data_IF_905539392852
#
_entry.id   IF_905539392852
#
_cell.length_a   1.000
_cell.length_b   1.000
_cell.length_c   1.000
_cell.angle_alpha   90.00
_cell.angle_beta   90.00
_cell.angle_gamma   90.00
#
_symmetry.space_group_name_H-M   'P 1'
#
loop_
_entity.id
_entity.type
_entity.pdbx_description
1 polymer ?
#
# COMPACT_ATOMS: atom_id res chain seq x y z
N UNK A 1 4.39 6.13 27.78
CA UNK A 1 3.03 5.35 27.55
C UNK A 1 2.49 6.18 26.23
N UNK A 2 2.68 7.80 26.22
CA UNK A 2 1.65 8.49 25.01
C UNK A 2 2.01 7.88 23.32
N UNK A 3 3.29 6.83 22.73
CA UNK A 3 2.92 6.54 21.66
C UNK A 3 2.09 5.32 21.25
N UNK A 4 1.92 4.44 22.56
CA UNK A 4 1.32 3.65 22.83
C UNK A 4 -0.53 3.80 22.37
N UNK A 5 -0.47 4.94 23.01
CA UNK A 5 -1.98 5.34 24.04
C UNK A 5 -2.16 6.31 22.55
N UNK A 6 -1.85 7.16 21.63
CA UNK A 6 -2.47 7.49 19.90
C UNK A 6 -1.97 6.32 19.03
N UNK A 7 -1.12 5.43 19.10
CA UNK A 7 -1.40 4.11 18.17
C UNK A 7 -2.61 3.14 18.19
N UNK A 8 -3.17 3.10 19.54
CA UNK A 8 -4.35 2.44 19.80
C UNK A 8 -5.89 3.26 19.23
N UNK A 9 -5.54 4.56 19.86
CA UNK A 9 -6.68 5.79 19.15
C UNK A 9 -6.89 5.86 18.09
N UNK A 10 -5.97 5.38 17.47
CA UNK A 10 -5.30 6.06 16.03
C UNK A 10 -5.96 4.70 15.02
N UNK A 11 -5.57 3.62 15.58
CA UNK A 11 -6.39 2.35 14.95
C UNK A 11 -7.36 2.20 15.44
N UNK A 12 -7.83 2.23 16.29
CA UNK A 12 -9.48 2.17 16.89
C UNK A 12 -10.18 3.24 15.94
N UNK A 13 -9.71 4.33 15.66
CA UNK A 13 -10.22 5.30 14.32
C UNK A 13 -10.67 4.92 13.65
N UNK A 14 -9.39 4.30 12.77
CA UNK A 14 -9.08 3.56 11.43
C UNK A 14 -10.38 2.33 11.21
N UNK A 15 -10.42 1.46 12.04
CA UNK A 15 -11.24 0.28 12.06
C UNK A 15 -12.70 0.94 12.77
N UNK A 16 -12.78 1.53 13.12
CA UNK A 16 -14.54 1.94 12.98
C UNK A 16 -14.84 2.89 12.09
N UNK A 17 -13.70 3.60 11.25
CA UNK A 17 -14.37 4.10 10.17
C UNK A 17 -14.05 3.50 8.89
N UNK A 18 -13.39 2.32 8.55
CA UNK A 18 -13.47 1.16 7.59
C UNK A 18 -14.08 0.59 7.66
N UNK A 19 -14.93 -0.22 9.30
CA UNK A 19 -16.19 -0.91 9.11
C UNK A 19 -17.47 0.12 8.86
N UNK A 20 -17.69 1.59 9.09
CA UNK A 20 -18.51 2.30 8.57
C UNK A 20 -18.28 2.59 7.07
N UNK A 21 -17.44 2.35 6.67
CA UNK A 21 -17.51 2.24 4.85
C UNK A 21 -17.74 1.14 4.37
N UNK A 22 -17.60 0.26 5.06
CA UNK A 22 -18.02 -0.97 4.82
C UNK A 22 -19.83 -1.33 5.10
N UNK A 23 -20.07 -1.42 5.94
CA UNK A 23 -21.62 -1.34 6.31
C UNK A 23 -22.60 -0.25 5.05
N UNK A 24 -22.00 0.93 5.11
CA UNK A 24 -22.67 1.51 4.16
C UNK A 24 -22.63 1.37 2.03
N UNK A 25 -21.42 0.53 1.99
CA UNK A 25 -21.38 0.12 0.46
C UNK A 25 -21.55 -1.48 0.44
N UNK A 26 -22.27 -1.74 -0.66
CA UNK A 26 -22.73 -3.04 -1.21
C UNK A 26 -21.84 -4.01 -1.48
N UNK A 27 -19.86 -2.93 -1.53
CA UNK A 27 -18.56 -4.17 -1.70
C UNK A 27 -18.14 -3.63 -0.34
N UNK A 28 -17.69 -4.43 -0.09
CA UNK A 28 -16.58 -4.53 0.83
C UNK A 28 -14.92 -4.12 1.00
N UNK A 29 -14.29 -3.12 1.26
CA UNK A 29 -13.10 -2.65 1.27
C UNK A 29 -12.00 -3.32 1.76
N UNK A 30 -11.39 -4.01 1.82
CA UNK A 30 -10.50 -5.15 2.32
C UNK A 30 -9.56 -5.53 1.22
N UNK A 31 -8.64 -6.72 1.27
CA UNK A 31 -7.33 -7.14 0.82
C UNK A 31 -8.11 -7.25 -0.58
N UNK A 32 -8.87 -7.80 -0.95
CA UNK A 32 -10.06 -8.60 -2.09
C UNK A 32 -10.05 -7.22 -3.27
N UNK A 33 -9.85 -6.10 -2.72
CA UNK A 33 -9.47 -4.81 -3.93
C UNK A 33 -8.06 -4.65 -4.05
N UNK A 34 -7.24 -5.60 -3.35
CA UNK A 34 -5.49 -5.30 -3.28
C UNK A 34 -5.49 -5.51 -5.12
N UNK A 35 -5.41 -4.46 -5.96
CA UNK A 35 -4.48 -4.96 -7.23
C UNK A 35 -2.57 -5.12 -6.98
N UNK A 36 -2.62 -6.34 -7.53
CA UNK A 36 -0.92 -6.67 -7.15
C UNK A 36 0.24 -5.69 -8.04
N UNK A 37 -0.31 -4.54 -8.55
CA UNK A 37 0.05 -3.61 -8.98
C UNK A 37 0.44 -2.55 -8.24
N UNK A 38 -0.05 -2.22 -6.83
CA UNK A 38 0.51 -1.78 -5.25
C UNK A 38 1.54 -1.65 -4.78
N UNK A 39 2.39 0.06 -5.46
CA UNK A 39 3.90 -0.46 -4.69
C UNK A 39 3.62 0.45 -3.34
N UNK A 40 4.94 0.51 -2.53
CA UNK A 40 4.53 0.88 -1.49
C UNK A 40 4.72 2.21 -1.29
N UNK A 41 3.19 3.35 -0.40
CA UNK A 41 3.13 4.23 -0.39
C UNK A 41 4.74 5.14 0.76
N UNK A 42 4.80 4.18 1.01
CA UNK A 42 5.85 4.74 2.56
C UNK A 42 6.75 3.52 3.13
N UNK A 43 7.89 4.06 3.03
CA UNK A 43 9.51 3.14 3.40
C UNK A 43 9.52 3.29 4.95
N UNK A 44 10.16 2.15 5.66
CA UNK A 44 10.97 2.79 6.79
C UNK A 44 12.41 2.32 6.47
N UNK A 45 12.68 3.57 6.52
CA UNK A 45 14.80 3.87 7.00
C UNK A 45 14.99 3.10 8.24
N UNK A 46 15.58 2.53 8.09
CA UNK A 46 16.38 2.16 9.42
C UNK A 46 18.39 2.68 9.30
N UNK A 47 17.98 3.88 10.55
CA UNK A 47 19.23 4.20 10.88
C UNK A 47 20.03 3.61 12.19
N UNK A 48 21.04 3.13 12.00
CA UNK A 48 22.23 2.96 13.35
C UNK A 48 22.56 3.59 14.18
N UNK A 49 21.80 4.27 15.45
CA UNK A 49 22.27 4.80 16.19
C UNK A 49 22.98 4.32 17.85
N UNK A 50 24.68 4.62 17.05
CA UNK A 50 25.54 3.27 17.83
C UNK A 50 25.18 1.63 17.86
N UNK A 51 24.94 1.12 19.08
CA UNK A 51 24.00 -0.65 18.80
C UNK A 51 22.90 -0.58 18.64
N UNK A 52 21.91 0.41 18.53
CA UNK A 52 20.70 0.30 18.61
C UNK A 52 19.96 1.17 17.10
N UNK A 53 19.44 0.27 16.95
CA UNK A 53 18.51 0.58 15.18
C UNK A 53 17.08 1.77 15.72
N UNK A 54 17.15 2.47 15.21
CA UNK A 54 16.11 3.77 15.09
C UNK A 54 15.34 3.71 13.90
N UNK A 55 13.94 3.55 13.88
CA UNK A 55 13.43 3.47 12.37
C UNK A 55 12.91 4.92 12.39
N UNK A 56 12.66 5.40 10.97
CA UNK A 56 12.17 5.97 10.16
C UNK A 56 10.91 6.16 9.17
N UNK A 57 9.60 6.76 8.97
CA UNK A 57 8.99 6.52 7.89
C UNK A 57 8.99 7.59 6.92
N UNK A 58 9.57 7.53 5.56
CA UNK A 58 8.87 8.74 4.26
C UNK A 58 8.15 8.42 3.20
N UNK A 59 7.53 9.21 3.15
CA UNK A 59 6.46 9.06 1.81
C UNK A 59 7.85 8.89 0.55
N UNK A 60 6.98 8.04 0.03
CA UNK A 60 7.58 7.89 -2.05
C UNK A 60 6.93 8.21 -2.53
N UNK A 61 7.73 10.03 -2.64
CA UNK A 61 7.72 10.69 -4.07
C UNK A 61 8.27 10.53 -5.43
N UNK A 62 7.32 10.18 -6.70
CA UNK A 62 8.02 9.77 -7.79
C UNK A 62 8.66 10.53 -8.09
N UNK A 63 9.95 10.73 -8.28
CA UNK A 63 11.24 11.43 -9.46
C UNK A 63 11.01 10.44 -10.10
N UNK A 64 10.39 11.16 -11.42
CA UNK A 64 10.80 10.72 -12.84
C UNK A 64 11.44 10.93 -13.44
N UNK A 65 12.73 9.93 -13.12
CA UNK A 65 13.97 9.42 -13.99
C UNK A 65 13.33 9.14 -15.01
N UNK A 66 13.58 9.80 -15.76
CA UNK A 66 13.62 9.13 -17.35
C UNK A 66 14.93 8.51 -17.61
N UNK A 67 14.98 7.58 -17.10
CA UNK A 67 16.07 6.40 -17.60
C UNK A 67 15.43 5.42 -18.69
N UNK A 68 16.02 6.21 -19.97
CA UNK A 68 15.39 5.75 -21.12
C UNK A 68 16.63 4.34 -20.82
N UNK A 69 16.11 2.64 -20.66
CA UNK A 69 17.30 1.84 -21.07
C UNK A 69 16.84 1.20 -22.17
N UNK A 70 17.17 1.35 -23.22
CA UNK A 70 17.14 0.36 -24.75
C UNK A 70 16.90 -1.14 -24.39
N UNK A 71 15.96 -1.50 -24.94
CA UNK A 71 16.02 -3.28 -24.91
C UNK A 71 15.54 -3.34 -26.64
N UNK A 72 16.70 -2.93 -27.69
CA UNK A 72 16.39 -3.39 -28.68
C UNK A 72 16.61 -5.23 -28.67
N UNK A 73 15.39 -6.09 -29.24
CA UNK A 73 15.41 -6.99 -29.83
C UNK A 73 15.01 -7.03 -31.41
N UNK A 74 14.93 -7.51 -32.44
CA UNK A 74 15.06 -7.01 -33.95
C UNK A 74 13.73 -7.96 -34.63
N UNK A 75 13.13 -7.10 -35.57
CA UNK A 75 12.18 -7.51 -36.40
C UNK A 75 12.72 -9.10 -37.20
N UNK A 76 12.25 -9.96 -37.82
CA UNK A 76 11.10 -9.86 -38.99
C UNK A 76 11.10 -11.55 -39.36
N UNK A 77 10.08 -11.30 -40.53
CA UNK A 77 8.37 -11.38 -40.40
C UNK A 77 8.12 -12.85 -40.69
N UNK A 78 6.66 -13.06 -41.03
CA UNK A 78 5.94 -13.87 -41.56
C UNK A 78 4.35 -14.12 -41.57
N UNK A 79 3.88 -13.34 -42.61
CA UNK A 79 2.27 -13.36 -42.99
C UNK A 79 2.18 -14.68 -44.38
N UNK A 80 1.24 -15.39 -44.37
CA UNK A 80 -0.14 -14.68 -44.94
C UNK A 80 -1.16 -15.57 -45.32
N UNK A 81 -2.43 -14.68 -44.85
CA UNK A 81 -3.61 -14.90 -45.55
C UNK A 81 -3.90 -16.58 -45.22
N UNK A 82 -5.58 -16.46 -45.33
CA UNK A 82 -6.50 -16.62 -46.43
C UNK A 82 -8.11 -16.97 -45.78
N UNK A 83 -9.00 -16.43 -46.60
CA UNK A 83 -10.21 -16.14 -46.32
C UNK A 83 -11.57 -16.93 -46.05
N UNK A 84 -12.36 -16.65 -45.85
CA UNK A 84 -13.76 -17.46 -45.92
C UNK A 84 -14.26 -18.10 -46.88
N UNK A 85 -15.50 -18.32 -46.95
CA UNK A 85 -16.99 -18.45 -45.86
C UNK A 85 -17.68 -19.27 -45.38
N UNK A 86 -19.13 -19.23 -44.50
CA UNK A 86 -20.32 -19.61 -44.90
C UNK A 86 -20.90 -20.51 -44.21
N UNK A 87 -21.86 -20.52 -43.03
CA UNK A 87 -23.33 -21.56 -42.92
C UNK A 87 -23.95 -20.75 -42.00
N UNK A 88 -24.89 -19.83 -43.12
CA UNK A 88 -26.14 -19.17 -41.84
C UNK A 88 -27.13 -20.37 -41.96
N UNK A 89 -27.74 -19.83 -40.89
CA UNK A 89 -29.42 -19.95 -40.60
C UNK A 89 -30.22 -19.05 -39.18
N UNK A 90 -30.84 -18.05 -39.77
CA UNK A 90 -31.80 -17.86 -39.49
C UNK A 90 -31.91 -16.79 -37.76
N UNK A 91 -32.26 -15.44 -38.10
CA UNK A 91 -32.72 -14.83 -37.30
C UNK A 91 -34.28 -14.77 -37.36
N UNK A 92 -35.42 -14.01 -36.54
CA UNK A 92 -35.42 -12.38 -36.08
C UNK A 92 -35.75 -12.37 -34.73
N UNK A 93 -36.30 -11.45 -34.61
CA UNK A 93 -35.34 -9.60 -33.57
C UNK A 93 -35.87 -9.74 -32.37
N UNK A 94 -35.09 -9.17 -31.48
CA UNK A 94 -35.68 -8.22 -30.34
C UNK A 94 -35.04 -7.30 -29.66
N UNK A 95 -34.93 -6.40 -30.54
CA UNK A 95 -34.43 -4.70 -30.11
C UNK A 95 -33.59 -4.55 -29.01
N UNK A 96 -31.98 -4.53 -29.56
CA UNK A 96 -31.04 -3.83 -28.77
C UNK A 96 -31.05 -2.19 -28.85
N UNK A 97 -31.11 -1.65 -27.91
CA UNK A 97 -30.61 -0.49 -27.75
C UNK A 97 -29.24 -0.28 -27.68
N UNK A 98 -28.79 0.57 -28.55
CA UNK A 98 -27.54 1.02 -29.10
C UNK A 98 -26.91 2.27 -27.73
N UNK A 99 -26.63 1.34 -26.65
CA UNK A 99 -25.27 2.25 -25.99
C UNK A 99 -24.39 2.25 -26.53
N UNK A 100 -23.40 3.15 -26.68
CA UNK A 100 -22.18 3.17 -27.93
C UNK A 100 -20.76 2.57 -26.71
N UNK A 101 -20.46 1.67 -26.84
CA UNK A 101 -18.89 1.00 -25.87
C UNK A 101 -18.13 2.29 -25.95
N UNK A 102 -17.90 2.70 -24.61
CA UNK A 102 -17.50 4.03 -24.51
C UNK A 102 -16.13 3.29 -24.11
N UNK A 103 -15.01 2.97 -24.90
CA UNK A 103 -13.98 2.32 -24.21
C UNK A 103 -13.30 3.00 -23.32
N UNK A 104 -13.97 2.71 -22.08
CA UNK A 104 -13.12 3.67 -20.61
C UNK A 104 -11.64 3.39 -20.44
N UNK A 105 -10.59 4.55 -21.37
CA UNK A 105 -9.38 4.32 -21.05
C UNK A 105 -9.25 4.86 -20.22
N UNK A 106 -8.97 3.87 -19.07
CA UNK A 106 -8.80 4.02 -17.73
C UNK A 106 -7.57 5.04 -17.63
N UNK A 107 -8.20 5.90 -16.72
CA UNK A 107 -7.50 7.51 -16.12
C UNK A 107 -6.72 6.71 -14.67
N UNK A 108 -6.43 5.71 -14.77
CA UNK A 108 -5.21 5.74 -13.75
C UNK A 108 -3.91 5.90 -14.35
N UNK A 109 -3.68 7.05 -14.84
CA UNK A 109 -2.23 7.54 -14.75
C UNK A 109 -1.39 7.49 -13.32
N UNK A 110 -1.27 6.54 -12.53
CA UNK A 110 0.32 6.65 -12.04
C UNK A 110 -0.36 7.36 -10.64
N UNK A 111 -1.48 7.46 -10.20
CA UNK A 111 -1.83 7.63 -8.15
C UNK A 111 -0.78 6.99 -7.31
N UNK A 112 0.09 6.79 -6.93
CA UNK A 112 0.72 6.95 -5.45
C UNK A 112 -0.12 6.14 -4.55
N UNK A 113 -1.66 7.00 -4.63
CA UNK A 113 -2.42 7.04 -3.50
C UNK A 113 -3.76 5.59 -3.87
N UNK A 114 -3.30 4.80 -3.09
CA UNK A 114 -3.99 3.69 -3.36
C UNK A 114 -5.55 3.69 -3.19
N UNK A 115 -5.87 4.76 -2.65
CA UNK A 115 -7.70 4.69 -1.95
C UNK A 115 -8.33 5.48 -3.50
N UNK A 116 -6.94 6.04 -4.64
CA UNK A 116 -7.79 6.48 -5.56
C UNK A 116 -8.07 5.58 -6.78
N UNK A 117 -7.78 3.89 -6.32
CA UNK A 117 -8.53 2.75 -7.41
C UNK A 117 -9.67 2.13 -6.88
N UNK A 118 -10.16 2.93 -6.09
CA UNK A 118 -11.44 2.77 -5.48
C UNK A 118 -12.90 3.65 -6.60
N UNK A 119 -12.04 4.81 -7.41
CA UNK A 119 -12.72 5.28 -8.54
C UNK A 119 -13.16 6.54 -7.80
N UNK A 120 -13.54 7.27 -7.99
CA UNK A 120 -14.05 9.10 -8.09
C UNK A 120 -14.53 9.22 -6.83
N UNK A 121 -15.15 8.36 -6.58
CA UNK A 121 -16.50 7.94 -5.41
C UNK A 121 -16.44 7.44 -4.12
N UNK A 122 -14.94 7.26 -3.82
CA UNK A 122 -14.61 7.13 -2.58
C UNK A 122 -15.22 7.56 -1.24
N UNK A 123 -15.65 6.53 -0.66
CA UNK A 123 -16.52 6.62 0.44
C UNK A 123 -15.68 7.38 1.98
N UNK A 124 -16.37 8.76 2.28
CA UNK A 124 -15.86 9.71 3.20
C UNK A 124 -15.22 8.99 4.59
N UNK A 125 -15.81 7.71 5.07
CA UNK A 125 -15.41 7.20 5.73
C UNK A 125 -13.97 5.54 5.56
N UNK A 126 -14.05 5.58 4.10
CA UNK A 126 -12.74 4.83 3.68
C UNK A 126 -11.45 6.14 3.47
N UNK A 127 -11.67 7.40 3.66
CA UNK A 127 -10.88 8.45 3.05
C UNK A 127 -10.62 8.89 5.18
N UNK A 128 -11.39 8.32 5.45
CA UNK A 128 -10.95 8.96 7.09
C UNK A 128 -10.06 7.36 7.51
N UNK A 129 -10.61 6.65 7.49
CA UNK A 129 -9.74 4.86 7.51
C UNK A 129 -8.09 5.38 7.33
N UNK A 130 -8.50 5.09 6.22
CA UNK A 130 -6.93 5.57 5.45
C UNK A 130 -5.94 6.91 6.15
N UNK A 131 -6.71 7.59 6.66
CA UNK A 131 -6.17 9.14 7.21
C UNK A 131 -5.37 8.84 8.56
N UNK A 132 -6.33 7.79 9.36
CA UNK A 132 -5.81 6.90 10.60
C UNK A 132 -5.03 6.29 10.70
N UNK A 133 -5.21 5.35 9.52
CA UNK A 133 -4.05 4.33 9.67
C UNK A 133 -2.45 5.07 9.11
N UNK A 134 -2.60 5.79 8.23
CA UNK A 134 -1.60 6.45 7.58
C UNK A 134 -0.94 7.42 8.75
N UNK A 135 -1.22 7.75 9.82
CA UNK A 135 -1.07 9.17 10.60
C UNK A 135 -0.74 7.75 11.74
N UNK A 136 -0.80 6.46 11.67
CA UNK A 136 -0.49 5.25 12.77
C UNK A 136 0.95 4.93 11.63
N UNK A 137 0.81 4.79 11.05
CA UNK A 137 1.95 4.30 10.40
C UNK A 137 2.91 5.24 10.43
N UNK A 138 3.26 6.92 10.29
CA UNK A 138 4.00 8.03 9.45
C UNK A 138 4.53 7.98 11.57
N UNK A 139 3.57 8.25 12.15
CA UNK A 139 4.12 8.64 13.99
C UNK A 139 4.54 7.64 14.57
N UNK A 140 3.42 6.71 15.60
CA UNK A 140 3.37 6.22 16.81
C UNK A 140 3.95 4.86 16.61
N UNK A 141 4.06 4.51 15.17
CA UNK A 141 4.60 2.85 15.31
C UNK A 141 5.90 2.95 15.32
N UNK A 142 6.90 3.67 14.07
CA UNK A 142 8.01 3.99 14.04
C UNK A 142 9.17 3.93 15.64
N UNK A 143 8.70 5.35 16.25
CA UNK A 143 8.60 5.45 17.75
C UNK A 143 8.61 4.32 18.57
N UNK A 144 7.88 3.52 18.41
CA UNK A 144 7.33 2.41 19.85
C UNK A 144 8.34 0.97 19.10
N UNK A 145 8.88 1.14 17.88
CA UNK A 145 10.07 0.36 17.58
C UNK A 145 11.31 0.08 17.83
N UNK A 146 11.35 1.87 17.38
CA UNK A 146 12.41 2.42 18.10
C UNK A 146 12.87 2.26 19.23
N UNK A 147 11.89 2.74 20.28
CA UNK A 147 11.92 2.61 21.86
C UNK A 147 12.05 1.10 22.25
N UNK A 148 11.52 0.20 21.56
CA UNK A 148 11.37 -1.27 22.18
C UNK A 148 13.03 -2.12 21.81
N UNK A 149 13.60 -1.22 20.87
CA UNK A 149 15.13 -1.70 20.60
C UNK A 149 15.69 -0.70 21.83
N UNK A 150 15.71 0.26 21.92
CA UNK A 150 16.41 1.20 22.91
C UNK A 150 16.23 0.32 24.25
N UNK A 151 15.29 0.14 24.56
CA UNK A 151 14.94 -0.31 25.59
C UNK A 151 15.56 -1.67 26.22
N UNK A 152 15.47 -2.81 24.96
CA UNK A 152 16.58 -3.94 24.78
C UNK A 152 18.05 -4.00 25.27
N UNK A 153 18.12 -2.91 24.20
CA UNK A 153 19.60 -2.25 24.30
C UNK A 153 19.92 -2.20 26.27
N UNK A 154 19.24 -1.27 26.54
CA UNK A 154 19.43 -0.79 27.95
C UNK A 154 19.37 -2.28 28.49
N UNK A 155 18.76 -2.98 28.45
CA UNK A 155 18.01 -4.51 29.72
C UNK A 155 19.68 -5.26 29.83
N UNK A 156 20.29 -4.95 28.66
CA UNK A 156 21.41 -5.81 28.07
C UNK A 156 23.06 -5.23 28.76
N UNK A 157 23.25 -4.12 28.54
CA UNK A 157 24.22 -2.91 29.56
C UNK A 157 24.14 -3.02 30.92
N UNK A 158 22.98 -3.25 31.26
CA UNK A 158 22.35 -3.25 33.03
C UNK A 158 22.94 -4.57 33.11
N UNK A 159 22.41 -5.74 32.50
CA UNK A 159 23.02 -7.35 32.12
C UNK A 159 24.26 -7.38 32.86
N UNK A 160 25.37 -6.34 31.82
CA UNK A 160 26.55 -6.16 31.48
C UNK A 160 27.62 -5.63 32.93
N UNK A 161 26.84 -4.86 32.91
CA UNK A 161 27.39 -4.00 34.23
C UNK A 161 27.21 -4.17 35.78
N UNK A 162 25.75 -5.26 36.21
CA UNK A 162 25.66 -5.83 36.95
C UNK A 162 26.36 -7.19 37.17
N UNK A 163 26.95 -8.02 36.07
CA UNK A 163 28.17 -9.09 36.10
C UNK A 163 29.40 -8.52 36.32
N UNK A 164 29.63 -7.36 36.14
CA UNK A 164 30.84 -7.02 35.90
C UNK A 164 31.07 -6.69 37.63
N UNK A 165 29.74 -5.80 37.97
CA UNK A 165 29.88 -5.63 40.09
C UNK A 165 30.00 -7.05 40.43
N UNK A 166 29.50 -7.83 39.96
CA UNK A 166 29.70 -9.22 41.07
C UNK A 166 31.30 -9.62 40.45
N UNK A 167 31.91 -9.21 39.53
CA UNK A 167 33.14 -10.21 39.38
C UNK A 167 34.37 -9.25 40.17
N UNK A 168 34.01 -8.37 40.37
CA UNK A 168 34.83 -6.85 41.04
C UNK A 168 34.53 -7.14 42.77
N UNK A 169 33.36 -7.79 43.61
CA UNK A 169 33.06 -7.55 44.39
C UNK A 169 33.30 -9.02 44.96
N UNK A 170 33.50 -9.98 44.36
CA UNK A 170 33.96 -11.70 44.92
C UNK A 170 35.49 -11.89 44.08
#
# INVERSE_FOLDING_TARGET
MKAREQASSQLSSGYISLAQANYHNRTRFGQDYYDERMQASRHVSIKMNGEVPSFTVSKVELQENASKEESERPDTPEQPLKNEPQAETSEPPEKTLDVPFIEEKHVYANSLDPIRWFGILVPPALRSAQSSFVSTVDGPIPRLASLSKELRNMEIEIGRARKRLRKIAG
#
